data_IF_645169883135
#
_entry.id   IF_645169883135
#
_cell.length_a   1.000
_cell.length_b   1.000
_cell.length_c   1.000
_cell.angle_alpha   90.00
_cell.angle_beta   90.00
_cell.angle_gamma   90.00
#
_symmetry.space_group_name_H-M   'P 1'
#
loop_
_entity.id
_entity.type
_entity.pdbx_description
1 polymer ?
#
# COMPACT_ATOMS: atom_id res chain seq x y z
N UNK A 1 19.42 -18.88 8.96
CA UNK A 1 19.16 -18.88 10.42
C UNK A 1 20.28 -18.67 11.03
N UNK A 2 19.79 -17.28 12.12
CA UNK A 2 21.06 -16.80 12.60
C UNK A 2 21.27 -17.38 13.87
N UNK A 3 22.75 -17.66 14.43
CA UNK A 3 22.62 -18.20 15.39
C UNK A 3 22.59 -17.67 16.67
N UNK A 4 22.25 -16.66 16.73
CA UNK A 4 21.43 -16.04 18.07
C UNK A 4 20.26 -16.28 18.35
N UNK A 5 19.84 -16.93 17.29
CA UNK A 5 18.13 -17.15 17.56
C UNK A 5 18.59 -18.94 18.25
N UNK A 6 19.32 -19.69 18.48
CA UNK A 6 19.40 -21.04 18.92
C UNK A 6 19.01 -21.69 20.11
N UNK A 7 18.80 -20.65 20.86
CA UNK A 7 18.51 -20.58 22.52
C UNK A 7 16.83 -20.16 22.48
N UNK A 8 16.02 -19.81 21.38
CA UNK A 8 14.94 -19.02 21.24
C UNK A 8 14.26 -20.01 21.47
N UNK A 9 12.69 -19.96 22.13
CA UNK A 9 11.72 -21.04 21.88
C UNK A 9 11.11 -20.73 20.64
N UNK A 10 11.51 -19.80 19.71
CA UNK A 10 10.94 -19.42 17.90
C UNK A 10 12.01 -20.28 16.89
N UNK A 11 13.09 -21.16 17.52
CA UNK A 11 13.87 -22.16 16.78
C UNK A 11 13.54 -22.74 15.60
N UNK A 12 12.57 -23.71 16.13
CA UNK A 12 11.70 -24.71 15.62
C UNK A 12 10.96 -24.01 14.39
N UNK A 13 10.00 -22.87 14.69
CA UNK A 13 9.42 -21.97 13.37
C UNK A 13 10.27 -21.21 12.73
N UNK A 14 11.68 -21.07 13.01
CA UNK A 14 12.52 -20.02 12.30
C UNK A 14 12.94 -21.67 11.26
N UNK A 15 13.65 -22.51 11.71
CA UNK A 15 13.70 -23.41 11.05
C UNK A 15 13.02 -24.04 10.11
N UNK A 16 11.65 -24.35 10.24
CA UNK A 16 10.61 -25.11 9.43
C UNK A 16 10.27 -23.65 8.65
N UNK A 17 10.47 -22.63 8.69
CA UNK A 17 10.59 -21.13 7.77
C UNK A 17 11.39 -21.49 6.33
N UNK A 18 12.59 -21.06 7.24
CA UNK A 18 14.08 -21.27 6.18
C UNK A 18 13.92 -22.13 5.51
N UNK A 19 13.31 -23.62 5.72
CA UNK A 19 13.73 -24.11 5.53
C UNK A 19 12.39 -25.32 3.80
N UNK A 20 11.21 -23.77 3.84
CA UNK A 20 10.07 -23.81 3.38
C UNK A 20 10.61 -22.91 1.76
N UNK A 21 11.90 -22.26 1.98
CA UNK A 21 12.49 -21.13 0.78
C UNK A 21 13.40 -22.42 0.06
N UNK A 22 13.87 -23.37 1.01
CA UNK A 22 14.92 -24.47 0.36
C UNK A 22 13.77 -25.42 -1.20
N UNK A 23 12.31 -26.24 -0.54
CA UNK A 23 11.49 -26.83 -0.98
C UNK A 23 10.89 -25.52 -1.68
N UNK A 24 10.38 -24.02 -1.98
CA UNK A 24 10.61 -23.83 -2.92
C UNK A 24 11.36 -23.22 -4.08
N UNK A 25 13.05 -22.86 -3.76
CA UNK A 25 13.87 -23.11 -4.87
C UNK A 25 13.45 -24.59 -5.86
N UNK A 26 13.43 -25.31 -5.02
CA UNK A 26 13.21 -26.47 -5.39
C UNK A 26 12.37 -27.07 -6.49
N UNK A 27 10.90 -26.76 -5.71
CA UNK A 27 10.23 -27.05 -6.83
C UNK A 27 9.40 -25.71 -7.43
N UNK A 28 9.64 -24.74 -7.73
CA UNK A 28 9.53 -23.46 -8.39
C UNK A 28 10.67 -23.30 -9.47
N UNK A 29 11.58 -23.20 -8.78
CA UNK A 29 13.18 -22.53 -9.56
C UNK A 29 13.85 -23.90 -10.40
N UNK A 30 14.11 -24.54 -10.01
CA UNK A 30 14.91 -26.14 -10.78
C UNK A 30 13.74 -26.71 -11.05
N UNK A 31 12.72 -27.73 -10.97
CA UNK A 31 11.65 -27.97 -11.26
C UNK A 31 10.71 -27.60 -12.58
N UNK A 32 10.09 -26.20 -11.87
CA UNK A 32 9.65 -25.53 -12.57
C UNK A 32 9.94 -24.71 -13.59
N UNK A 33 11.16 -23.99 -13.55
CA UNK A 33 11.92 -22.87 -14.27
C UNK A 33 11.70 -21.70 -14.08
N UNK A 34 10.65 -21.60 -12.67
CA UNK A 34 9.73 -20.41 -12.49
C UNK A 34 10.22 -19.44 -11.00
N UNK A 35 11.23 -18.36 -11.44
CA UNK A 35 11.08 -17.51 -9.91
C UNK A 35 9.67 -17.50 -9.50
N UNK A 36 9.53 -17.04 -7.83
CA UNK A 36 8.61 -16.66 -7.61
C UNK A 36 8.43 -15.29 -7.21
N UNK A 37 7.38 -14.87 -6.81
CA UNK A 37 7.42 -13.42 -6.44
C UNK A 37 7.53 -13.40 -4.82
N UNK A 38 8.28 -12.49 -4.34
CA UNK A 38 8.83 -12.81 -3.05
C UNK A 38 7.85 -12.91 -1.64
N UNK A 39 6.74 -11.99 -2.02
CA UNK A 39 5.59 -12.30 -1.09
C UNK A 39 4.76 -13.58 -1.10
N UNK A 40 4.78 -14.52 -2.04
CA UNK A 40 4.27 -15.87 -2.34
C UNK A 40 5.24 -17.35 -1.39
N UNK A 41 6.19 -16.45 -1.96
CA UNK A 41 7.93 -17.50 -1.12
C UNK A 41 7.60 -17.55 -0.03
N UNK A 42 7.19 -15.73 1.26
CA UNK A 42 7.44 -15.76 2.42
C UNK A 42 6.00 -16.38 2.79
N UNK A 43 4.97 -16.28 1.79
CA UNK A 43 3.20 -16.49 2.37
C UNK A 43 3.75 -17.96 2.57
N UNK A 44 4.27 -19.01 2.39
CA UNK A 44 4.65 -20.15 2.46
C UNK A 44 4.87 -20.57 3.49
N UNK A 45 6.25 -19.91 4.11
CA UNK A 45 7.64 -19.99 4.68
C UNK A 45 7.02 -19.04 6.14
N UNK A 46 5.95 -18.64 6.50
CA UNK A 46 5.25 -17.84 7.39
C UNK A 46 4.10 -18.36 7.87
N UNK A 47 3.61 -19.29 7.26
CA UNK A 47 2.63 -20.18 7.45
C UNK A 47 3.13 -21.71 8.17
N UNK A 48 4.32 -22.08 7.95
CA UNK A 48 4.74 -23.25 8.01
C UNK A 48 4.60 -23.06 9.57
N UNK A 49 5.09 -22.28 10.60
CA UNK A 49 5.22 -22.83 11.92
C UNK A 49 3.93 -23.13 12.43
N UNK A 50 2.59 -22.29 11.51
CA UNK A 50 0.96 -22.78 12.13
C UNK A 50 1.40 -24.28 11.78
N UNK A 51 1.01 -24.47 10.33
CA UNK A 51 1.04 -25.73 10.03
C UNK A 51 1.50 -27.02 10.79
N UNK A 52 2.56 -26.82 11.60
CA UNK A 52 3.57 -27.68 11.89
C UNK A 52 3.27 -27.66 13.67
N UNK A 53 2.19 -26.87 14.01
CA UNK A 53 1.65 -26.71 15.53
C UNK A 53 2.45 -26.07 16.68
N UNK A 54 3.29 -25.27 16.28
CA UNK A 54 4.10 -24.55 16.65
C UNK A 54 3.52 -23.13 17.19
N UNK A 55 2.98 -22.45 16.75
CA UNK A 55 2.02 -20.85 17.21
C UNK A 55 0.53 -22.10 18.33
N UNK A 56 0.78 -23.06 18.80
CA UNK A 56 -0.27 -23.75 19.73
C UNK A 56 0.57 -23.86 21.07
N UNK A 57 1.63 -22.92 21.16
CA UNK A 57 1.97 -22.82 22.51
C UNK A 57 2.90 -21.74 22.91
N UNK A 58 2.52 -21.30 24.26
CA UNK A 58 3.24 -19.68 24.81
C UNK A 58 2.68 -18.54 24.44
N UNK A 59 2.98 -17.56 25.03
CA UNK A 59 2.34 -16.76 25.00
C UNK A 59 3.48 -15.92 23.58
N UNK A 60 4.50 -16.10 23.49
CA UNK A 60 5.71 -15.56 22.43
C UNK A 60 5.92 -16.80 21.57
N UNK A 61 4.34 -17.59 20.54
CA UNK A 61 4.78 -17.56 19.43
C UNK A 61 4.88 -16.77 18.09
N UNK A 62 5.27 -17.25 17.05
CA UNK A 62 5.52 -16.57 15.81
C UNK A 62 4.28 -16.01 15.45
N UNK A 63 3.11 -16.61 15.71
CA UNK A 63 1.20 -16.05 14.96
C UNK A 63 1.67 -14.61 16.38
N UNK A 64 1.68 -14.74 17.59
CA UNK A 64 1.36 -13.62 18.07
C UNK A 64 2.59 -12.53 17.81
N UNK A 65 3.40 -12.77 17.46
CA UNK A 65 4.42 -11.79 16.82
C UNK A 65 3.98 -11.17 15.91
N UNK A 66 3.75 -11.88 14.87
CA UNK A 66 2.55 -11.45 13.42
C UNK A 66 1.16 -10.39 13.85
N UNK A 67 1.06 -10.80 14.79
CA UNK A 67 -0.40 -10.18 15.27
C UNK A 67 0.27 -9.02 15.61
N UNK A 68 0.99 -8.89 16.49
CA UNK A 68 1.67 -7.31 16.95
C UNK A 68 1.86 -6.91 15.68
N UNK A 69 2.39 -7.26 14.67
CA UNK A 69 3.30 -6.59 13.55
C UNK A 69 2.46 -5.95 12.83
N UNK A 70 0.77 -6.53 12.46
CA UNK A 70 -0.13 -6.19 11.36
C UNK A 70 -0.55 -5.09 12.40
N UNK A 71 -0.91 -4.87 13.85
CA UNK A 71 -1.92 -4.08 14.39
C UNK A 71 -0.70 -3.08 14.37
N UNK A 72 0.60 -3.01 14.24
CA UNK A 72 1.72 -2.11 14.63
C UNK A 72 0.98 -0.61 13.14
N UNK A 73 1.11 -1.58 11.68
CA UNK A 73 0.93 -0.90 10.89
C UNK A 73 -0.15 -2.00 9.94
N UNK A 74 -1.20 -1.66 9.77
CA UNK A 74 -2.21 -2.77 8.80
C UNK A 74 -2.69 -2.91 7.36
N UNK A 75 -2.13 -1.10 6.73
CA UNK A 75 -2.42 -0.56 6.41
C UNK A 75 -1.06 -0.64 5.06
N UNK A 76 -0.13 -1.99 5.05
CA UNK A 76 1.16 -2.06 4.66
C UNK A 76 0.93 -2.96 3.40
N UNK A 77 1.20 -2.77 2.31
CA UNK A 77 1.35 -4.27 0.72
C UNK A 77 1.59 -5.09 1.07
N UNK A 78 1.65 -6.24 1.53
CA UNK A 78 1.95 -7.62 1.35
C UNK A 78 2.67 -7.82 0.12
N UNK A 79 2.22 -7.21 -1.17
CA UNK A 79 2.69 -7.70 -2.76
C UNK A 79 3.73 -6.94 -2.84
N UNK A 80 3.98 -5.70 -2.43
CA UNK A 80 5.54 -4.81 -2.58
C UNK A 80 5.86 -5.01 -1.33
N UNK A 81 6.91 -5.94 -1.61
CA UNK A 81 7.85 -6.20 -0.69
C UNK A 81 9.10 -5.72 -0.26
N UNK A 82 8.98 -4.77 1.05
CA UNK A 82 10.28 -3.92 1.85
C UNK A 82 10.68 -4.47 2.23
N UNK A 83 10.37 -6.41 2.90
CA UNK A 83 11.38 -6.72 3.71
C UNK A 83 11.14 -6.42 5.34
N UNK A 84 9.74 -5.48 5.86
CA UNK A 84 9.42 -5.01 6.67
C UNK A 84 9.15 -5.56 7.73
N UNK A 85 8.79 -5.34 9.15
CA UNK A 85 7.92 -6.82 9.82
C UNK A 85 6.73 -6.26 9.85
N UNK A 86 6.38 -5.64 9.83
CA UNK A 86 4.76 -5.40 9.18
C UNK A 86 4.47 -5.71 7.68
N UNK A 87 5.08 -6.02 6.54
CA UNK A 87 5.25 -6.78 5.58
C UNK A 87 4.79 -8.19 6.05
N UNK A 88 5.58 -8.54 6.60
CA UNK A 88 5.08 -10.15 7.62
C UNK A 88 4.28 -10.46 8.17
N UNK A 89 3.48 -9.44 8.90
CA UNK A 89 2.41 -9.29 9.67
C UNK A 89 1.06 -9.62 9.02
N UNK A 90 1.11 -8.31 8.01
CA UNK A 90 -0.25 -8.34 7.78
C UNK A 90 -0.26 -9.75 6.26
N UNK A 91 0.89 -10.01 5.70
CA UNK A 91 1.04 -11.41 5.10
C UNK A 91 0.53 -12.63 5.77
N UNK A 92 0.93 -12.94 7.04
CA UNK A 92 0.85 -13.89 7.41
C UNK A 92 -0.61 -13.78 7.77
N UNK A 93 -1.28 -13.23 8.61
CA UNK A 93 -2.62 -13.11 8.60
C UNK A 93 -3.79 -13.12 7.51
N UNK A 94 -3.47 -12.66 6.59
CA UNK A 94 -4.19 -13.21 4.96
C UNK A 94 -3.97 -14.74 4.97
N UNK A 95 -2.62 -15.20 4.68
CA UNK A 95 -2.27 -16.72 4.47
C UNK A 95 -2.93 -17.22 5.53
N UNK A 96 -3.16 -17.22 6.78
CA UNK A 96 -3.71 -17.61 7.87
C UNK A 96 -5.43 -17.85 7.63
N UNK A 97 -5.78 -16.84 6.95
CA UNK A 97 -7.27 -16.65 6.24
C UNK A 97 -7.82 -17.62 5.04
N UNK A 98 -6.59 -17.42 4.35
CA UNK A 98 -6.61 -18.02 2.54
C UNK A 98 -6.55 -19.89 3.17
N UNK A 99 -5.66 -20.43 4.08
CA UNK A 99 -5.73 -21.66 4.38
C UNK A 99 -7.17 -21.87 4.97
N UNK A 100 -7.69 -21.65 5.88
CA UNK A 100 -8.61 -21.73 6.95
C UNK A 100 -9.61 -21.83 6.16
N UNK A 101 -10.17 -20.86 4.98
CA UNK A 101 -11.82 -20.86 3.91
C UNK A 101 -10.89 -22.34 3.00
N UNK A 102 -10.12 -22.02 2.66
CA UNK A 102 -9.59 -22.61 1.09
C UNK A 102 -8.75 -23.27 1.18
N UNK A 103 -7.77 -24.10 2.09
CA UNK A 103 -7.07 -25.21 2.46
C UNK A 103 -5.77 -25.33 2.00
N UNK A 104 -4.90 -25.95 2.90
CA UNK A 104 -3.25 -25.87 2.60
C UNK A 104 -3.02 -26.42 1.47
N UNK A 105 -4.15 -27.02 0.22
CA UNK A 105 -3.63 -27.28 -0.83
C UNK A 105 -3.64 -25.64 -2.07
N UNK A 106 -4.14 -25.07 -1.42
CA UNK A 106 -4.10 -23.68 -2.18
C UNK A 106 -2.41 -23.07 -2.10
N UNK A 107 -1.72 -23.33 -1.03
CA UNK A 107 -0.15 -23.09 -1.01
C UNK A 107 0.60 -24.31 -1.87
N UNK A 108 -0.16 -25.53 -1.48
CA UNK A 108 0.98 -26.61 -2.28
C UNK A 108 0.83 -26.97 -3.57
N UNK A 109 -0.99 -26.20 -4.33
CA UNK A 109 -0.49 -26.64 -5.76
C UNK A 109 -0.08 -25.58 -6.16
N UNK A 110 -0.30 -23.80 -5.67
CA UNK A 110 0.33 -22.48 -6.17
C UNK A 110 1.65 -23.22 -6.10
N UNK A 111 3.01 -23.68 -5.03
CA UNK A 111 3.99 -24.25 -5.31
C UNK A 111 4.18 -25.04 -6.36
N UNK A 112 3.87 -26.30 -6.89
CA UNK A 112 3.97 -26.69 -7.65
C UNK A 112 3.60 -26.47 -9.35
N UNK A 113 2.82 -24.98 -9.29
CA UNK A 113 2.28 -24.08 -10.43
C UNK A 113 3.84 -23.55 -11.26
N UNK A 114 3.59 -23.41 -12.49
CA UNK A 114 4.76 -22.62 -13.37
C UNK A 114 4.27 -21.08 -13.55
N UNK A 115 3.04 -20.61 -12.49
CA UNK A 115 2.68 -19.41 -12.31
C UNK A 115 3.24 -18.95 -11.50
N UNK A 116 3.17 -17.38 -11.09
CA UNK A 116 3.73 -16.82 -10.19
C UNK A 116 3.10 -15.55 -9.28
N UNK A 117 3.23 -15.58 -8.02
CA UNK A 117 1.90 -14.62 -7.33
C UNK A 117 0.78 -14.46 -7.46
N UNK A 118 0.11 -13.66 -7.68
CA UNK A 118 -1.39 -13.80 -7.70
C UNK A 118 -1.85 -14.44 -8.27
N UNK A 119 -1.27 -15.02 -10.00
CA UNK A 119 -1.64 -15.84 -10.72
C UNK A 119 -1.56 -17.31 -10.32
N UNK A 120 -0.51 -17.49 -9.47
CA UNK A 120 -0.41 -18.63 -8.76
C UNK A 120 -1.38 -18.96 -7.95
N UNK A 121 -1.95 -17.89 -7.62
CA UNK A 121 -3.27 -18.11 -6.00
C UNK A 121 -4.30 -18.54 -7.21
N UNK A 122 -4.43 -17.76 -7.60
CA UNK A 122 -5.66 -18.13 -8.79
C UNK A 122 -5.94 -19.70 -9.58
N UNK A 123 -5.09 -19.70 -9.92
CA UNK A 123 -4.37 -20.93 -10.59
C UNK A 123 -5.12 -22.58 -9.69
N UNK A 124 -4.35 -22.21 -8.17
CA UNK A 124 -4.37 -23.26 -7.58
C UNK A 124 -5.96 -23.13 -6.71
N UNK A 125 -6.58 -22.11 -6.48
CA UNK A 125 -7.87 -21.98 -6.70
C UNK A 125 -8.95 -22.76 -7.80
N UNK A 126 -8.79 -22.31 -8.72
CA UNK A 126 -9.45 -22.99 -9.43
C UNK A 126 -8.95 -24.79 -9.56
N UNK A 127 -7.69 -24.85 -9.56
CA UNK A 127 -7.46 -26.32 -9.34
C UNK A 127 -8.52 -27.27 -8.76
N UNK A 128 -8.65 -26.35 -7.66
CA UNK A 128 -8.93 -27.35 -6.22
C UNK A 128 -10.85 -26.81 -6.12
N UNK A 129 -11.44 -26.30 -7.51
CA UNK A 129 -12.90 -25.92 -7.63
C UNK A 129 -13.52 -25.07 -6.88
N UNK A 130 -12.73 -23.87 -6.74
CA UNK A 130 -12.93 -22.43 -6.15
C UNK A 130 -13.49 -21.85 -7.78
N UNK A 131 -14.65 -20.96 -7.34
CA UNK A 131 -14.58 -20.16 -8.34
C UNK A 131 -14.44 -18.79 -7.48
N UNK A 132 -13.68 -18.54 -6.93
CA UNK A 132 -13.54 -17.47 -5.95
C UNK A 132 -11.74 -16.65 -6.58
N UNK A 133 -11.64 -15.84 -7.18
CA UNK A 133 -10.39 -15.00 -7.36
C UNK A 133 -9.24 -14.75 -5.88
N UNK A 134 -8.58 -14.49 -5.99
CA UNK A 134 -7.51 -13.41 -5.32
C UNK A 134 -8.28 -12.09 -4.53
N UNK A 135 -8.73 -11.36 -5.55
CA UNK A 135 -9.38 -10.30 -5.47
C UNK A 135 -10.62 -10.87 -4.71
N UNK A 136 -11.77 -11.40 -4.69
CA UNK A 136 -12.40 -11.63 -3.79
C UNK A 136 -12.06 -11.76 -2.49
N UNK A 137 -10.86 -13.14 -2.41
CA UNK A 137 -10.52 -13.59 -1.07
C UNK A 137 -9.81 -12.12 -0.39
N UNK A 138 -9.42 -11.61 -1.09
CA UNK A 138 -8.76 -10.43 -0.14
C UNK A 138 -9.97 -9.34 -0.11
N UNK A 139 -11.06 -9.53 -0.98
CA UNK A 139 -12.01 -8.28 -0.21
C UNK A 139 -12.86 -8.71 0.74
N UNK A 140 -12.39 -10.44 0.95
CA UNK A 140 -13.60 -11.04 1.86
C UNK A 140 -12.99 -11.24 3.17
N UNK A 141 -11.24 -10.70 3.25
CA UNK A 141 -10.41 -10.56 4.49
C UNK A 141 -10.15 -9.72 4.80
N UNK A 142 -10.42 -8.20 4.42
CA UNK A 142 -10.24 -6.84 4.41
C UNK A 142 -11.81 -6.89 5.39
N UNK A 143 -12.75 -7.42 4.98
CA UNK A 143 -13.75 -7.25 5.79
C UNK A 143 -13.79 -8.23 7.40
N UNK A 144 -12.97 -9.20 6.76
CA UNK A 144 -12.86 -10.29 7.77
C UNK A 144 -12.21 -9.82 9.10
N UNK A 145 -10.56 -9.38 9.06
CA UNK A 145 -10.08 -8.41 9.65
C UNK A 145 -10.68 -7.65 11.05
N UNK A 146 -11.85 -7.13 10.22
CA UNK A 146 -12.16 -5.77 10.74
C UNK A 146 -13.37 -6.48 11.93
N UNK A 147 -14.44 -7.36 11.01
CA UNK A 147 -15.43 -7.85 12.14
C UNK A 147 -15.16 -8.64 12.91
N UNK A 148 -14.51 -10.07 12.09
CA UNK A 148 -14.28 -10.97 12.80
C UNK A 148 -15.33 -11.97 13.48
N UNK A 149 -16.03 -12.08 12.68
CA UNK A 149 -17.96 -12.43 13.14
C UNK A 149 -18.24 -13.55 12.17
N UNK A 150 -18.42 -14.96 12.72
CA UNK A 150 -19.19 -15.65 11.61
C UNK A 150 -20.78 -15.46 11.30
N UNK A 151 -21.85 -15.04 12.09
CA UNK A 151 -22.87 -14.81 12.25
C UNK A 151 -23.52 -13.82 10.72
N UNK A 152 -22.21 -13.07 10.35
CA UNK A 152 -22.51 -12.14 9.32
C UNK A 152 -22.10 -12.58 7.51
N UNK A 153 -21.60 -13.97 7.90
CA UNK A 153 -21.10 -14.99 7.15
C UNK A 153 -19.29 -15.59 7.76
N UNK A 154 -19.82 -16.93 7.00
CA UNK A 154 -18.56 -17.61 7.38
C UNK A 154 -17.46 -17.36 7.10
N UNK A 155 -17.44 -16.87 5.70
CA UNK A 155 -16.00 -15.65 5.43
C UNK A 155 -15.66 -14.58 5.97
N UNK A 156 -16.64 -13.87 6.88
CA UNK A 156 -15.90 -12.85 7.52
C UNK A 156 -15.39 -13.07 8.75
N UNK A 157 -14.86 -14.24 9.31
CA UNK A 157 -14.39 -14.39 10.17
C UNK A 157 -13.13 -14.95 9.96
N UNK A 158 -12.39 -15.63 11.13
CA UNK A 158 -10.91 -16.50 11.18
C UNK A 158 -11.90 -17.98 12.06
N UNK A 159 -11.51 -19.00 11.08
CA UNK A 159 -11.76 -20.38 11.55
C UNK A 159 -10.25 -20.54 12.64
N UNK A 160 -9.25 -20.06 12.12
CA UNK A 160 -8.24 -20.59 13.03
C UNK A 160 -8.45 -19.84 14.48
N UNK A 161 -8.74 -21.12 15.61
CA UNK A 161 -9.29 -20.83 16.99
C UNK A 161 -7.93 -19.73 17.53
N UNK A 162 -6.80 -19.40 17.18
CA UNK A 162 -5.90 -18.18 17.72
C UNK A 162 -6.35 -17.27 17.51
N UNK A 163 -6.82 -17.47 16.29
CA UNK A 163 -7.31 -15.95 15.60
C UNK A 163 -8.72 -14.79 16.20
N UNK A 164 -9.54 -16.44 16.98
CA UNK A 164 -11.22 -16.19 17.26
C UNK A 164 -11.16 -14.63 17.36
N UNK A 165 -10.59 -14.04 18.66
CA UNK A 165 -11.17 -13.07 19.32
C UNK A 165 -9.92 -11.78 18.56
N UNK A 166 -9.22 -11.94 17.32
CA UNK A 166 -8.41 -10.95 16.84
C UNK A 166 -9.57 -10.04 16.14
N UNK A 167 -9.15 -8.63 16.66
CA UNK A 167 -10.08 -7.81 15.85
C UNK A 167 -9.30 -6.41 15.23
N UNK A 168 -9.31 -5.84 14.32
CA UNK A 168 -8.25 -4.69 13.85
C UNK A 168 -9.08 -3.67 14.36
N UNK A 169 -8.12 -2.50 14.90
CA UNK A 169 -8.39 -1.44 15.43
C UNK A 169 -8.33 -0.22 13.85
N UNK A 170 -9.82 0.21 13.44
CA UNK A 170 -9.97 1.32 12.31
C UNK A 170 -9.41 2.71 12.77
N UNK A 171 -8.48 3.48 12.16
CA UNK A 171 -8.57 4.59 12.04
C UNK A 171 -9.36 5.51 12.29
N UNK A 172 -9.71 6.48 13.63
CA UNK A 172 -11.18 7.01 13.68
C UNK A 172 -11.44 8.40 13.25
N UNK A 173 -12.37 9.01 12.84
CA UNK A 173 -12.19 10.31 12.55
C UNK A 173 -13.90 10.52 12.98
N UNK A 174 -13.91 11.91 14.22
CA UNK A 174 -15.29 12.13 14.64
C UNK A 174 -15.84 13.34 13.57
N UNK A 175 -16.95 13.03 13.88
CA UNK A 175 -17.55 14.35 13.33
C UNK A 175 -18.60 14.85 14.28
N UNK A 176 -18.29 16.42 14.22
CA UNK A 176 -18.90 17.11 15.59
C UNK A 176 -20.48 16.79 15.58
N UNK A 177 -21.22 16.77 16.70
CA UNK A 177 -22.36 16.57 17.28
C UNK A 177 -23.51 17.57 16.89
N UNK A 178 -23.08 18.44 16.91
CA UNK A 178 -23.76 20.15 16.61
C UNK A 178 -23.43 20.29 15.23
N UNK A 179 -24.66 20.85 14.40
CA UNK A 179 -24.11 21.52 13.53
C UNK A 179 -23.77 20.92 11.79
N UNK A 180 -24.41 21.29 10.98
CA UNK A 180 -23.54 21.07 9.94
C UNK A 180 -21.99 20.68 10.12
N UNK A 181 -22.08 18.71 9.94
CA UNK A 181 -20.70 18.49 10.12
C UNK A 181 -20.10 17.97 8.86
N UNK A 182 -18.85 18.08 8.56
CA UNK A 182 -18.07 18.30 6.89
C UNK A 182 -16.87 17.85 7.34
N UNK A 183 -15.99 16.04 7.15
CA UNK A 183 -14.92 16.21 7.36
C UNK A 183 -14.48 15.73 6.10
N UNK A 184 -13.14 16.03 5.51
CA UNK A 184 -13.27 15.74 4.05
C UNK A 184 -11.33 15.23 4.51
N UNK A 185 -10.93 14.29 3.45
CA UNK A 185 -9.69 13.57 3.53
C UNK A 185 -9.27 13.13 2.47
N UNK A 186 -7.75 14.02 1.60
CA UNK A 186 -6.89 12.77 0.36
C UNK A 186 -6.15 11.90 1.23
N UNK A 187 -6.59 10.74 0.57
CA UNK A 187 -5.07 9.54 0.80
C UNK A 187 -4.28 8.44 -0.65
N UNK A 188 -3.59 8.22 -0.35
CA UNK A 188 -2.86 7.27 -1.47
C UNK A 188 -2.96 5.71 -0.55
N UNK A 189 -3.34 4.77 -1.73
CA UNK A 189 -2.90 3.59 -1.62
C UNK A 189 -2.42 2.84 -2.49
N UNK A 190 -1.41 1.65 -2.30
CA UNK A 190 -1.43 0.59 -2.92
C UNK A 190 -2.01 -0.03 -3.63
N UNK A 191 -1.73 -1.74 -4.46
CA UNK A 191 -2.04 -2.52 -4.90
C UNK A 191 -2.32 -3.54 -3.33
N UNK A 192 -3.76 -4.29 -3.25
CA UNK A 192 -3.78 -5.12 -2.07
C UNK A 192 -3.30 -4.61 -0.59
N UNK A 193 -4.11 -3.14 -0.70
CA UNK A 193 -4.08 -2.80 1.18
C UNK A 193 -5.27 -2.55 1.15
N UNK A 194 -5.94 -2.83 2.41
CA UNK A 194 -6.86 -2.56 3.16
C UNK A 194 -6.30 -1.26 3.74
N UNK A 195 -7.43 0.00 3.84
CA UNK A 195 -7.64 1.27 4.48
C UNK A 195 -8.59 0.95 5.24
N UNK A 196 -8.59 0.91 6.43
CA UNK A 196 -10.26 1.10 7.80
C UNK A 196 -10.36 2.71 7.97
N UNK A 197 -11.03 3.54 7.61
CA UNK A 197 -11.89 4.46 8.24
C UNK A 197 -12.94 4.35 8.84
N UNK A 198 -12.72 4.81 10.49
CA UNK A 198 -14.09 4.55 10.73
C UNK A 198 -14.64 5.95 11.32
N UNK A 199 -16.02 5.99 11.09
CA UNK A 199 -16.60 7.70 11.42
C UNK A 199 -17.45 7.28 12.45
N UNK A 200 -17.69 8.26 13.56
CA UNK A 200 -18.17 8.00 14.79
C UNK A 200 -19.01 9.68 14.96
N UNK A 201 -19.18 9.70 16.25
CA UNK A 201 -20.52 11.08 16.08
C UNK A 201 -21.17 11.77 15.12
N UNK A 202 -21.38 13.20 14.94
CA UNK A 202 -22.38 13.21 14.03
C UNK A 202 -23.62 13.15 14.65
N UNK A 203 -25.01 13.96 13.80
CA UNK A 203 -26.13 13.43 13.98
C UNK A 203 -27.10 13.43 12.72
N UNK A 204 -28.13 12.61 12.59
CA UNK A 204 -28.97 12.87 11.37
C UNK A 204 -28.50 11.65 10.29
N UNK A 205 -28.52 12.47 9.22
CA UNK A 205 -28.34 11.24 8.10
C UNK A 205 -26.67 11.36 7.96
N UNK A 206 -25.83 10.38 7.87
CA UNK A 206 -24.51 10.81 7.70
C UNK A 206 -24.27 9.91 6.15
N UNK A 207 -23.98 11.40 5.25
CA UNK A 207 -23.66 11.21 3.45
C UNK A 207 -22.09 11.04 3.94
N UNK A 208 -21.34 9.99 3.05
CA UNK A 208 -20.25 9.26 2.98
C UNK A 208 -20.14 9.95 1.09
N UNK A 209 -18.93 10.22 0.79
CA UNK A 209 -19.04 10.59 -0.38
C UNK A 209 -17.42 9.51 -0.78
N UNK A 210 -16.75 9.31 -2.12
CA UNK A 210 -15.79 8.40 -2.18
C UNK A 210 -15.59 9.03 -3.84
N UNK A 211 -14.24 9.33 -4.19
CA UNK A 211 -13.43 9.18 -5.10
C UNK A 211 -12.22 8.85 -5.15
N UNK A 212 -12.38 7.51 -5.88
CA UNK A 212 -10.77 6.95 -6.39
C UNK A 212 -10.38 7.43 -7.70
N UNK A 213 -8.96 6.83 -7.51
CA UNK A 213 -7.89 6.89 -9.32
C UNK A 213 -9.12 6.30 -9.92
N UNK A 214 -9.31 6.88 -11.02
CA UNK A 214 -10.05 6.22 -12.63
C UNK A 214 -8.95 5.20 -13.33
N UNK A 215 -7.88 5.35 -13.13
CA UNK A 215 -6.70 4.50 -13.54
C UNK A 215 -6.92 2.51 -13.02
N UNK A 216 -7.76 2.51 -11.76
CA UNK A 216 -7.72 1.65 -10.89
C UNK A 216 -9.04 1.74 -10.24
N UNK A 217 -9.32 0.20 -10.47
CA UNK A 217 -10.39 -0.11 -9.84
C UNK A 217 -10.53 -0.13 -7.65
N UNK A 218 -11.26 0.44 -7.56
CA UNK A 218 -10.96 0.52 -5.96
C UNK A 218 -12.61 -0.13 -5.77
N UNK A 219 -12.73 -0.75 -4.73
CA UNK A 219 -13.36 -1.89 -3.59
C UNK A 219 -13.55 -1.47 -2.57
N UNK A 220 -15.04 -1.09 -2.16
CA UNK A 220 -15.26 -0.07 -0.99
C UNK A 220 -16.43 -0.95 -0.26
N UNK A 221 -16.57 -1.98 0.16
CA UNK A 221 -17.24 -2.50 1.40
C UNK A 221 -17.51 -1.26 2.89
N UNK A 222 -18.74 -1.71 3.44
CA UNK A 222 -18.35 -0.48 4.47
C UNK A 222 -19.13 -1.21 5.68
N UNK A 223 -19.12 -0.64 7.22
CA UNK A 223 -19.66 -1.93 8.00
C UNK A 223 -20.09 -0.84 8.93
N UNK A 224 -21.65 -0.69 9.39
CA UNK A 224 -21.72 0.18 10.43
C UNK A 224 -22.47 -1.29 11.19
N UNK A 225 -22.57 -0.19 12.66
CA UNK A 225 -22.78 -0.88 13.75
C UNK A 225 -23.94 0.37 14.93
N UNK A 226 -24.62 -0.56 15.14
CA UNK A 226 -26.36 -0.45 16.45
C UNK A 226 -25.52 0.38 17.42
N UNK A 227 -26.79 0.43 18.17
CA UNK A 227 -26.64 0.31 19.66
C UNK A 227 -26.24 -1.11 20.10
N UNK A 228 -26.75 -1.75 19.92
CA UNK A 228 -26.70 -3.07 20.38
C UNK A 228 -25.45 -3.93 20.07
N UNK A 229 -24.84 -3.16 18.85
CA UNK A 229 -23.52 -3.82 18.75
C UNK A 229 -23.83 -4.35 17.33
N UNK A 230 -24.85 -4.87 17.00
CA UNK A 230 -25.10 -5.62 15.70
C UNK A 230 -24.30 -4.54 14.68
N UNK A 231 -23.73 -5.66 13.58
CA UNK A 231 -22.82 -5.10 12.56
C UNK A 231 -23.80 -5.43 11.50
N UNK A 232 -23.85 -4.34 10.47
CA UNK A 232 -24.85 -4.93 8.87
C UNK A 232 -23.67 -4.77 7.66
N UNK A 233 -23.18 -5.26 6.96
CA UNK A 233 -22.18 -4.92 6.17
C UNK A 233 -23.02 -4.15 4.85
N UNK A 234 -22.64 -3.80 4.50
CA UNK A 234 -22.74 -3.13 2.69
C UNK A 234 -21.36 -2.67 1.75
N UNK A 235 -22.24 -2.46 0.84
CA UNK A 235 -21.10 -1.68 -0.69
C UNK A 235 -21.27 -0.26 -0.87
N UNK A 236 -20.35 0.66 -1.28
CA UNK A 236 -20.39 1.39 -2.33
C UNK A 236 -20.87 1.04 -3.64
N UNK A 237 -21.47 1.49 -4.74
CA UNK A 237 -21.35 1.34 -5.91
C UNK A 237 -20.38 3.08 -6.83
N UNK A 238 -19.82 2.43 -7.20
CA UNK A 238 -18.96 3.09 -7.91
C UNK A 238 -19.20 3.66 -9.86
N UNK A 239 -19.32 4.36 -10.14
CA UNK A 239 -19.19 4.76 -11.44
C UNK A 239 -18.37 4.52 -12.02
N UNK A 240 -17.99 4.87 -13.20
CA UNK A 240 -16.75 4.60 -14.71
C UNK A 240 -15.45 5.67 -13.98
N UNK A 241 -16.06 6.71 -13.05
CA UNK A 241 -15.20 7.61 -12.60
C UNK A 241 -14.66 7.31 -11.38
N UNK A 242 -15.01 6.09 -10.87
CA UNK A 242 -14.58 5.45 -9.31
C UNK A 242 -15.25 6.78 -8.12
N UNK A 243 -16.33 7.44 -8.75
CA UNK A 243 -17.18 7.79 -7.66
C UNK A 243 -18.44 7.05 -7.07
N UNK A 244 -18.77 7.57 -6.15
CA UNK A 244 -19.60 6.64 -5.28
C UNK A 244 -19.82 8.01 -3.72
N UNK A 245 -21.19 7.08 -3.16
CA UNK A 245 -21.98 8.01 -2.11
C UNK A 245 -22.81 6.83 -1.82
N UNK A 246 -22.74 7.01 -0.19
CA UNK A 246 -24.02 6.14 0.86
C UNK A 246 -24.59 6.94 1.41
N UNK A 247 -25.36 6.63 1.92
CA UNK A 247 -26.29 7.49 3.27
C UNK A 247 -26.80 6.66 4.09
N UNK A 248 -26.17 7.04 5.20
CA UNK A 248 -26.22 6.32 6.77
C UNK A 248 -27.65 6.97 7.29
N UNK A 249 -29.08 6.61 7.68
CA UNK A 249 -29.54 7.23 8.39
C UNK A 249 -29.90 6.92 9.87
N UNK A 250 -30.34 8.30 10.57
CA UNK A 250 -30.22 8.03 12.42
C UNK A 250 -28.96 7.19 12.58
N UNK A 251 -28.05 8.08 12.03
CA UNK A 251 -26.82 7.90 12.72
C UNK A 251 -26.35 9.31 13.57
N UNK A 252 -25.86 8.64 14.93
CA UNK A 252 -25.63 8.98 16.12
C UNK A 252 -27.07 8.42 16.84
N UNK A 253 -28.03 8.12 16.56
CA UNK A 253 -29.45 7.61 17.16
C UNK A 253 -29.72 6.31 17.14
N UNK A 254 -29.51 5.51 16.26
CA UNK A 254 -30.12 4.04 16.24
C UNK A 254 -28.16 3.70 15.52
N UNK A 255 -27.52 3.99 14.59
CA UNK A 255 -26.11 3.69 13.84
C UNK A 255 -25.39 4.36 14.90
N UNK A 256 -24.63 4.06 15.59
CA UNK A 256 -23.17 4.79 16.05
C UNK A 256 -22.21 4.97 15.53
N UNK A 257 -21.64 4.12 14.80
CA UNK A 257 -20.36 3.66 13.92
C UNK A 257 -20.66 3.49 12.11
N UNK A 258 -19.63 3.77 11.65
CA UNK A 258 -19.83 3.41 10.02
C UNK A 258 -18.41 3.16 9.91
N UNK A 259 -17.52 1.97 9.09
CA UNK A 259 -16.24 2.01 9.06
C UNK A 259 -16.80 1.49 6.93
N UNK A 260 -15.55 2.62 6.65
CA UNK A 260 -15.32 2.14 5.23
C UNK A 260 -13.88 1.55 5.26
N UNK A 261 -13.70 0.16 3.97
CA UNK A 261 -12.86 -0.26 3.59
C UNK A 261 -12.46 -0.06 2.45
N UNK A 262 -11.72 0.69 1.92
CA UNK A 262 -11.56 1.31 0.26
C UNK A 262 -10.70 0.47 -0.08
N UNK A 263 -10.30 -0.35 -1.16
CA UNK A 263 -9.03 -0.64 -1.37
C UNK A 263 -8.94 -1.25 -2.81
N UNK A 264 -7.48 -0.83 -3.52
CA UNK A 264 -6.97 -0.90 -4.77
C UNK A 264 -7.06 -2.24 -5.22
N UNK A 265 -7.71 -2.80 -5.88
CA UNK A 265 -7.68 -3.91 -6.58
C UNK A 265 -7.89 -4.16 -8.21
N UNK A 266 -6.64 -4.51 -8.76
CA UNK A 266 -7.34 -4.15 -10.36
C UNK A 266 -6.02 -5.16 -11.27
N UNK A 267 -6.47 -6.46 -11.82
CA UNK A 267 -5.67 -7.11 -13.06
C UNK A 267 -4.83 -6.47 -13.77
N UNK A 268 -5.18 -5.14 -14.55
CA UNK A 268 -4.29 -4.98 -15.22
C UNK A 268 -3.08 -4.15 -15.85
N UNK A 269 -3.01 -3.75 -14.52
CA UNK A 269 -1.49 -2.93 -14.20
C UNK A 269 -0.50 -3.57 -13.48
N UNK A 270 0.67 -4.05 -14.51
CA UNK A 270 1.61 -4.76 -13.58
C UNK A 270 2.60 -4.41 -12.62
N UNK A 271 2.25 -3.04 -12.62
CA UNK A 271 3.63 -2.48 -11.60
C UNK A 271 2.87 -1.97 -10.14
N UNK A 272 3.30 -3.31 -9.39
CA UNK A 272 3.08 -3.02 -8.02
C UNK A 272 3.19 -1.76 -7.02
N UNK A 273 4.34 -0.81 -7.90
CA UNK A 273 5.06 -0.62 -6.57
C UNK A 273 3.86 1.32 -6.76
N UNK A 274 3.02 1.48 -7.76
CA UNK A 274 2.54 2.71 -7.73
C UNK A 274 1.71 2.63 -6.32
N UNK A 275 1.49 4.31 -6.41
CA UNK A 275 0.38 4.45 -4.91
C UNK A 275 -0.58 5.08 -5.74
N UNK A 276 -1.81 4.90 -5.55
CA UNK A 276 -3.14 5.43 -6.17
C UNK A 276 -4.01 6.43 -4.96
N UNK A 277 -4.34 7.68 -5.10
CA UNK A 277 -4.70 8.63 -4.49
C UNK A 277 -6.69 7.94 -4.68
N UNK A 278 -7.21 8.70 -3.42
CA UNK A 278 -8.14 8.43 -2.83
C UNK A 278 -8.85 9.69 -2.88
N UNK A 279 -9.64 10.21 -2.51
CA UNK A 279 -10.65 11.21 -1.39
C UNK A 279 -12.28 10.60 -0.70
N UNK A 280 -12.20 11.02 0.35
CA UNK A 280 -13.47 10.29 0.83
C UNK A 280 -13.66 11.98 1.67
N UNK A 281 -15.06 12.55 1.46
CA UNK A 281 -15.80 13.13 2.32
C UNK A 281 -17.07 12.83 3.20
N UNK A 282 -17.06 12.92 4.53
CA UNK A 282 -18.36 12.39 5.25
C UNK A 282 -18.30 13.64 5.84
N UNK A 283 -20.14 13.80 5.80
CA UNK A 283 -21.03 14.88 6.03
C UNK A 283 -22.13 14.30 6.73
N UNK A 284 -22.88 15.10 7.69
CA UNK A 284 -24.01 14.96 8.38
C UNK A 284 -24.60 16.18 8.25
N UNK A 285 -26.15 15.87 7.45
CA UNK A 285 -27.24 17.03 7.59
C UNK A 285 -28.58 17.06 8.37
N UNK A 286 -28.86 17.52 9.32
CA UNK A 286 -30.07 17.88 10.66
C UNK A 286 -31.24 17.88 8.94
N UNK A 287 -32.27 16.91 9.17
CA UNK A 287 -33.33 17.18 8.79
C UNK A 287 -34.10 17.78 9.39
N UNK A 288 -33.94 18.82 9.50
CA UNK A 288 -35.03 19.91 10.13
C UNK A 288 -36.51 20.03 9.36
N UNK A 289 -37.34 18.92 9.02
CA UNK A 289 -38.64 19.53 9.65
C UNK A 289 -39.06 18.60 8.11
N UNK A 290 -39.89 17.79 7.56
CA UNK A 290 -39.93 17.30 6.14
C UNK A 290 -40.83 17.90 5.07
N UNK A 291 -39.43 18.45 4.21
CA UNK A 291 -40.03 18.81 3.10
C UNK A 291 -38.69 18.69 2.35
N UNK A 292 -39.42 17.96 0.81
CA UNK A 292 -38.86 17.99 -0.10
C UNK A 292 -37.62 19.18 -0.58
N UNK A 293 -36.19 19.27 -0.70
CA UNK A 293 -35.71 20.50 -0.71
C UNK A 293 -36.48 20.71 -1.99
N UNK A 294 -36.98 22.17 -2.29
CA UNK A 294 -37.34 22.99 -3.74
C UNK A 294 -35.99 23.28 -4.14
N UNK A 295 -35.81 23.24 -5.42
CA UNK A 295 -34.78 23.67 -6.22
C UNK A 295 -34.57 24.83 -5.86
N UNK A 296 -34.34 25.77 -5.05
CA UNK A 296 -34.02 26.84 -4.89
C UNK A 296 -32.67 27.34 -4.19
N UNK A 297 -32.29 26.05 -3.35
CA UNK A 297 -30.99 25.84 -2.83
C UNK A 297 -29.32 25.80 -3.42
N UNK A 298 -30.01 25.44 -4.85
CA UNK A 298 -29.00 24.83 -5.64
C UNK A 298 -27.87 26.51 -5.97
N UNK A 299 -28.67 27.47 -6.08
CA UNK A 299 -28.14 28.83 -6.54
C UNK A 299 -27.17 29.83 -5.58
N UNK A 300 -27.16 29.27 -4.19
CA UNK A 300 -25.88 29.39 -3.20
C UNK A 300 -25.01 28.94 -3.31
N UNK A 301 -25.33 27.59 -3.46
CA UNK A 301 -23.54 26.54 -3.49
C UNK A 301 -23.43 26.68 -4.86
N UNK A 302 -24.11 26.67 -6.04
CA UNK A 302 -23.21 27.29 -7.18
C UNK A 302 -22.44 28.69 -6.82
N UNK A 303 -22.65 29.39 -6.53
CA UNK A 303 -22.08 30.65 -6.65
C UNK A 303 -20.54 30.45 -5.20
N UNK A 304 -20.94 29.65 -4.19
CA UNK A 304 -19.63 29.22 -3.56
C UNK A 304 -18.68 27.90 -4.23
N UNK A 305 -19.20 27.46 -4.84
CA UNK A 305 -18.17 26.56 -5.74
C UNK A 305 -17.55 27.10 -6.83
N UNK A 306 -18.22 28.50 -7.27
CA UNK A 306 -17.56 29.46 -8.59
C UNK A 306 -16.66 29.78 -7.65
N UNK A 307 -16.33 29.96 -6.51
CA UNK A 307 -15.76 31.29 -5.68
C UNK A 307 -14.17 30.36 -5.39
N UNK A 308 -15.00 28.95 -5.19
CA UNK A 308 -13.28 27.77 -5.02
C UNK A 308 -13.11 27.17 -6.04
N UNK A 309 -13.87 27.70 -7.32
CA UNK A 309 -12.76 27.30 -9.06
C UNK A 309 -12.57 28.58 -8.70
N UNK A 310 -12.62 30.08 -8.81
CA UNK A 310 -11.94 30.95 -8.92
C UNK A 310 -10.57 31.32 -8.60
N UNK A 311 -10.96 30.83 -6.82
CA UNK A 311 -9.49 30.53 -6.07
C UNK A 311 -8.69 29.43 -6.42
N UNK A 312 -9.66 27.79 -6.78
CA UNK A 312 -8.18 26.84 -7.55
C UNK A 312 -7.35 27.36 -8.41
N UNK A 313 -8.19 28.20 -9.99
CA UNK A 313 -7.65 28.53 -10.59
C UNK A 313 -6.67 29.48 -10.14
N UNK A 314 -7.03 30.46 -9.45
CA UNK A 314 -5.68 31.35 -8.86
C UNK A 314 -4.55 30.51 -8.48
N UNK A 315 -4.59 29.80 -7.66
CA UNK A 315 -3.63 29.15 -7.08
C UNK A 315 -2.81 27.87 -7.89
N UNK A 316 -3.60 27.40 -8.86
CA UNK A 316 -2.84 26.66 -10.47
C UNK A 316 -2.59 27.63 -11.19
N UNK A 317 -2.57 28.92 -11.13
CA UNK A 317 -1.94 29.64 -11.71
C UNK A 317 -0.87 30.58 -10.99
N UNK A 318 -0.70 30.50 -9.33
CA UNK A 318 0.38 30.87 -8.77
C UNK A 318 1.35 29.62 -8.86
N UNK A 319 0.60 28.49 -8.75
CA UNK A 319 1.95 27.22 -8.96
C UNK A 319 2.29 27.11 -9.91
N UNK A 320 1.45 27.65 -11.44
CA UNK A 320 2.01 27.19 -12.54
C UNK A 320 3.78 28.43 -12.47
N UNK A 321 3.14 29.71 -12.74
CA UNK A 321 3.81 31.16 -12.32
C UNK A 321 4.96 30.49 -11.64
N UNK A 322 4.79 29.85 -10.45
CA UNK A 322 5.83 29.69 -9.49
C UNK A 322 7.20 28.54 -10.35
N UNK A 323 6.24 27.26 -10.72
CA UNK A 323 7.02 26.25 -11.27
C UNK A 323 7.52 26.96 -12.55
N UNK A 324 7.11 27.69 -13.42
CA UNK A 324 8.15 28.30 -14.52
C UNK A 324 8.93 29.58 -13.96
N UNK A 325 9.05 30.42 -12.67
CA UNK A 325 9.41 30.52 -11.93
C UNK A 325 11.02 29.78 -11.94
N UNK A 326 10.80 28.48 -11.55
CA UNK A 326 11.89 27.04 -10.81
C UNK A 326 12.62 26.69 -12.79
N UNK A 327 11.39 26.97 -13.28
CA UNK A 327 11.79 26.13 -14.75
C UNK A 327 12.63 27.04 -15.07
N UNK A 328 12.12 28.51 -15.10
CA UNK A 328 13.24 29.43 -15.87
C UNK A 328 14.31 29.59 -14.46
N UNK A 329 14.62 28.99 -13.60
CA UNK A 329 15.90 29.33 -12.71
C UNK A 329 16.57 28.09 -13.20
N UNK A 330 16.11 27.03 -13.89
CA UNK A 330 17.04 26.32 -14.67
C UNK A 330 17.45 27.16 -15.87
N UNK A 331 17.22 28.38 -16.52
CA UNK A 331 17.93 29.00 -17.81
C UNK A 331 18.43 30.04 -17.55
N UNK A 332 18.95 30.53 -16.34
CA UNK A 332 19.69 31.87 -15.89
C UNK A 332 20.86 31.62 -15.20
N UNK A 333 21.24 30.21 -15.01
CA UNK A 333 22.60 29.97 -14.54
C UNK A 333 23.61 29.44 -15.61
N UNK A 334 23.82 30.28 -16.66
CA UNK A 334 24.74 30.19 -18.21
C UNK A 334 26.25 30.63 -17.08
N UNK A 335 26.32 29.71 -16.24
CA UNK A 335 27.74 30.01 -15.99
C UNK A 335 28.31 28.66 -15.69
N UNK A 336 29.24 28.34 -16.64
CA UNK A 336 29.90 27.27 -17.04
C UNK A 336 30.85 26.97 -15.54
N UNK A 337 30.60 26.28 -14.89
CA UNK A 337 31.19 25.55 -13.93
C UNK A 337 31.50 24.63 -14.74
N UNK A 338 32.91 24.40 -15.89
CA UNK A 338 33.51 23.45 -16.43
C UNK A 338 34.00 22.43 -14.70
N UNK A 339 33.08 20.91 -15.13
CA UNK A 339 33.54 19.90 -14.60
C UNK A 339 35.29 19.74 -14.52
N UNK A 340 36.43 20.66 -13.78
CA UNK A 340 37.76 19.57 -14.56
C UNK A 340 38.47 19.21 -13.90
N UNK A 341 38.03 18.52 -12.73
CA UNK A 341 38.12 16.96 -11.95
C UNK A 341 37.85 16.88 -10.52
N UNK A 342 37.39 15.62 -10.36
CA UNK A 342 36.72 14.93 -9.23
C UNK A 342 37.94 14.68 -8.13
N UNK A 343 38.00 14.90 -7.36
CA UNK A 343 39.09 14.97 -5.65
C UNK A 343 38.53 14.26 -4.91
N UNK A 344 37.59 13.88 -4.48
CA UNK A 344 36.74 13.64 -3.48
C UNK A 344 35.95 12.51 -4.18
N UNK A 345 35.71 11.38 -3.05
CA UNK A 345 34.67 10.86 -2.66
C UNK A 345 33.48 11.27 -2.86
N UNK A 346 32.33 10.47 -3.36
CA UNK A 346 30.88 11.06 -3.49
C UNK A 346 30.63 9.87 -2.66
N UNK A 347 29.23 10.32 -1.90
CA UNK A 347 28.57 9.15 -1.56
C UNK A 347 26.89 9.30 -1.12
N UNK A 348 26.44 8.77 -1.10
CA UNK A 348 25.20 8.76 -0.52
C UNK A 348 24.20 9.38 0.60
N UNK A 349 23.66 10.45 0.95
CA UNK A 349 22.91 11.64 2.18
C UNK A 349 23.98 12.83 1.92
N UNK A 350 24.90 12.91 0.96
CA UNK A 350 25.96 14.02 0.90
C UNK A 350 24.87 15.36 -0.23
N UNK A 351 24.19 16.00 0.55
CA UNK A 351 23.81 16.85 0.62
C UNK A 351 24.22 18.58 0.06
N UNK A 352 23.48 19.53 -0.80
CA UNK A 352 24.07 21.11 -1.23
C UNK A 352 25.62 21.12 -1.49
N UNK A 353 25.94 20.10 -1.77
CA UNK A 353 27.09 20.35 -2.31
C UNK A 353 27.50 20.43 -4.13
N UNK A 354 28.20 21.30 -4.11
CA UNK A 354 28.87 21.64 -5.78
C UNK A 354 29.57 20.41 -6.68
N UNK A 355 30.30 19.77 -5.61
CA UNK A 355 30.95 18.12 -6.59
C UNK A 355 29.97 17.61 -7.13
N UNK A 356 28.88 17.14 -5.83
CA UNK A 356 27.59 16.67 -6.23
C UNK A 356 26.62 16.99 -7.62
N UNK A 357 26.90 18.19 -7.95
CA UNK A 357 26.01 19.07 -9.14
C UNK A 357 27.04 18.93 -10.19
N UNK A 358 28.58 18.85 -9.87
CA UNK A 358 29.42 18.85 -10.90
C UNK A 358 29.38 17.33 -11.52
N UNK A 359 29.10 16.02 -10.54
CA UNK A 359 28.73 14.90 -10.97
C UNK A 359 27.77 14.56 -11.30
N UNK A 360 26.05 15.29 -11.41
CA UNK A 360 25.17 15.03 -11.64
C UNK A 360 25.19 15.80 -13.18
N UNK A 361 25.62 17.02 -13.24
CA UNK A 361 26.46 17.24 -14.56
C UNK A 361 27.16 16.28 -15.77
N UNK A 362 28.52 15.89 -15.37
CA UNK A 362 28.83 14.86 -15.81
C UNK A 362 28.14 13.56 -16.14
N UNK A 363 27.08 12.96 -15.40
CA UNK A 363 26.70 12.03 -15.51
C UNK A 363 24.99 12.41 -16.13
N UNK A 364 24.92 13.19 -16.61
CA UNK A 364 23.39 13.88 -17.32
C UNK A 364 24.50 13.81 -19.07
N UNK A 365 25.92 14.56 -19.01
CA UNK A 365 26.39 14.23 -19.79
C UNK A 365 26.76 13.41 -20.60
N UNK A 366 26.91 11.97 -20.19
CA UNK A 366 27.06 10.51 -20.20
C UNK A 366 25.26 9.98 -21.21
N UNK A 367 24.31 11.16 -20.76
CA UNK A 367 23.09 10.51 -22.17
C UNK A 367 21.81 10.10 -20.66
N UNK A 368 20.93 9.76 -21.66
CA UNK A 368 19.76 9.16 -21.06
C UNK A 368 19.85 7.72 -20.71
N UNK A 369 20.68 7.08 -21.19
CA UNK A 369 20.71 5.50 -20.66
C UNK A 369 21.55 5.25 -19.47
N UNK A 370 22.48 6.51 -19.21
CA UNK A 370 23.05 7.01 -17.90
C UNK A 370 22.41 7.44 -16.75
N UNK A 371 21.81 8.86 -17.20
CA UNK A 371 21.11 9.57 -16.26
C UNK A 371 19.93 9.74 -16.87
N UNK A 372 18.74 9.48 -17.09
CA UNK A 372 17.86 9.73 -17.83
C UNK A 372 16.78 10.94 -16.67
N UNK A 373 17.32 11.20 -15.45
CA UNK A 373 16.08 12.04 -15.06
C UNK A 373 17.01 13.06 -15.15
N UNK A 374 18.35 13.11 -15.23
CA UNK A 374 19.13 14.61 -15.62
C UNK A 374 18.91 15.49 -14.92
N UNK A 375 18.56 15.54 -13.81
CA UNK A 375 18.51 16.47 -12.39
C UNK A 375 19.80 16.81 -11.47
N UNK A 376 20.28 18.27 -11.41
CA UNK A 376 21.45 18.73 -10.76
C UNK A 376 21.28 19.37 -9.87
N UNK A 377 20.98 18.75 -8.88
CA UNK A 377 20.04 19.17 -7.59
C UNK A 377 21.33 19.15 -6.48
N UNK A 378 22.32 19.33 -6.61
CA UNK A 378 23.45 19.27 -5.55
C UNK A 378 23.51 17.92 -4.75
N UNK A 379 22.46 17.17 -4.59
CA UNK A 379 21.85 16.07 -3.49
C UNK A 379 21.99 14.58 -3.75
N UNK A 380 22.78 13.82 -3.42
CA UNK A 380 23.67 12.58 -3.86
C UNK A 380 22.09 11.84 -3.24
N UNK A 381 21.54 11.71 -3.70
CA UNK A 381 20.26 10.76 -3.31
C UNK A 381 20.20 9.16 -4.41
N UNK A 382 19.14 8.93 -4.46
CA UNK A 382 18.40 7.65 -4.78
C UNK A 382 18.81 7.71 -6.35
N UNK A 383 18.45 8.73 -6.90
CA UNK A 383 18.61 8.78 -8.38
C UNK A 383 20.24 8.99 -8.92
N UNK A 384 20.68 9.42 -8.03
CA UNK A 384 22.24 9.99 -8.17
C UNK A 384 22.89 8.59 -8.23
N UNK A 385 22.52 7.74 -7.17
CA UNK A 385 23.31 6.40 -6.98
C UNK A 385 22.89 5.50 -8.17
N UNK A 386 21.82 5.63 -8.86
CA UNK A 386 21.31 4.72 -9.71
C UNK A 386 21.99 4.99 -11.12
N UNK A 387 21.95 6.23 -11.10
CA UNK A 387 23.26 6.93 -12.24
C UNK A 387 24.48 6.34 -12.18
N UNK A 388 25.07 6.84 -11.02
CA UNK A 388 26.55 5.88 -10.80
C UNK A 388 26.60 4.76 -10.88
N UNK A 389 26.02 3.85 -10.48
CA UNK A 389 25.92 2.39 -10.66
C UNK A 389 25.84 2.03 -12.48
N UNK A 390 24.82 2.85 -12.79
CA UNK A 390 24.76 2.88 -14.97
C UNK A 390 25.95 3.03 -15.02
N UNK A 391 26.31 4.25 -15.04
CA UNK A 391 28.10 4.30 -15.53
C UNK A 391 28.81 3.50 -14.85
N UNK A 392 29.09 3.18 -13.76
CA UNK A 392 30.15 1.70 -12.93
C UNK A 392 30.00 0.60 -14.03
N UNK A 393 28.69 0.21 -14.34
CA UNK A 393 28.42 -0.64 -15.06
C UNK A 393 28.91 -0.76 -16.61
N UNK A 394 28.77 0.41 -17.10
CA UNK A 394 29.29 1.00 -18.11
C UNK A 394 30.83 0.73 -18.61
N UNK A 395 31.47 1.27 -17.14
CA UNK A 395 33.04 1.06 -16.92
C UNK A 395 33.74 -0.40 -16.25
N UNK A 396 32.80 -1.27 -16.95
CA UNK A 396 33.08 -2.93 -15.93
C UNK A 396 33.93 -2.64 -14.34
N UNK A 397 32.94 -1.32 -13.96
CA UNK A 397 33.45 -1.07 -12.76
C UNK A 397 32.27 -2.10 -11.60
N UNK A 398 32.61 -2.35 -10.18
CA UNK A 398 31.23 -3.08 -9.64
C UNK A 398 30.50 -1.69 -9.07
N UNK A 399 29.06 -2.07 -9.35
CA UNK A 399 28.17 -0.91 -9.30
C UNK A 399 27.68 -0.82 -7.62
N UNK A 400 28.46 -0.36 -7.13
CA UNK A 400 28.13 -0.13 -5.86
C UNK A 400 27.46 1.34 -5.61
N UNK A 401 27.63 2.30 -6.47
CA UNK A 401 27.15 3.27 -6.31
C UNK A 401 27.69 4.46 -5.47
N UNK A 402 28.59 3.97 -4.90
CA UNK A 402 29.44 5.16 -4.43
C UNK A 402 30.50 5.69 -5.13
N UNK A 403 30.55 6.78 -5.21
CA UNK A 403 31.46 6.82 -6.40
C UNK A 403 32.98 7.39 -5.72
N UNK A 404 33.94 6.71 -5.31
CA UNK A 404 35.03 6.31 -4.94
C UNK A 404 36.39 6.65 -5.69
N UNK A 405 37.47 5.53 -5.13
CA UNK A 405 38.61 6.40 -6.09
C UNK A 405 38.46 5.85 -7.56
N UNK A 406 38.23 4.32 -7.52
CA UNK A 406 37.79 3.55 -8.66
C UNK A 406 36.98 4.32 -9.69
N UNK A 407 35.37 5.08 -9.35
CA UNK A 407 34.82 5.70 -10.17
C UNK A 407 35.32 6.89 -10.35
N UNK A 408 35.80 7.51 -9.75
CA UNK A 408 36.64 8.86 -10.03
C UNK A 408 37.28 8.55 -11.31
N UNK A 409 38.32 7.62 -10.82
CA UNK A 409 39.51 7.84 -11.99
C UNK A 409 38.93 7.45 -13.50
N UNK A 410 38.03 6.38 -14.01
CA UNK A 410 37.30 6.51 -14.63
C UNK A 410 36.64 7.59 -15.72
N UNK A 411 35.59 8.26 -14.32
CA UNK A 411 35.24 10.20 -14.61
C UNK A 411 36.38 10.79 -14.88
N UNK A 412 37.22 11.20 -14.49
CA UNK A 412 38.32 12.08 -14.53
C UNK A 412 39.19 11.80 -15.87
N UNK A 413 39.10 10.61 -16.56
CA UNK A 413 39.54 10.13 -18.09
C UNK A 413 38.61 10.85 -18.99
N UNK A 414 36.92 11.01 -19.01
CA UNK A 414 36.29 11.43 -19.67
C UNK A 414 35.32 13.47 -19.26
N UNK A 415 35.81 13.41 -18.41
CA UNK A 415 36.19 15.20 -18.72
C UNK A 415 36.58 15.92 -19.47
#
# INVERSE_FOLDING_TARGET
>A
LNSQHLNSDLLKSFLAHEFIHLITFNQKERINGVQEEVWLNEARAEYAPTFLGYDSKGADNNLNRRIRDFLREPSVSFIDWENKRENYGVLNLFTQYLVDHYGIRILTDSLHSSKKGVDSINYALLKNGFSKTFDDIFKDWTIAVLVNDCSLGEKYCYLNSALKNFKLIPSINLLPLTGKSRLELTQTTKKWVGNWYKFIGGWGTLKVEFIGNASINFLIPYVTQDLAGNQTLGFFRLDDYQKGEVYIPDFGKNIISLVIIPSAQDKTVKNITVSYPFFWQASTEELIGGSIPNETSGLQNIQEILDKIALLERQLASLKAELQVLLTTEKDIGSSVSCQNFSQDLYYGTSNSSAVSCLQQFLKSKGETIYPEGLVTGNYLSLTVLAVKRYQASKGIIQTGYFGPLTRAAANKEL
#
